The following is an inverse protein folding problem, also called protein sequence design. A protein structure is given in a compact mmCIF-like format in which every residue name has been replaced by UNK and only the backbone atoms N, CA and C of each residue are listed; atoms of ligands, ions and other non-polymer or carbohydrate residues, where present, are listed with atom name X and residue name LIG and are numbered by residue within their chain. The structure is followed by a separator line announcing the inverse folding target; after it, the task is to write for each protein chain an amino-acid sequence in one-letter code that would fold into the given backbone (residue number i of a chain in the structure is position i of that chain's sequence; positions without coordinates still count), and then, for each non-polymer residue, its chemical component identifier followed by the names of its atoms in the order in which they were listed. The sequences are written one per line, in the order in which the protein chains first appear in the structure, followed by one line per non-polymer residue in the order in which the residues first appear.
data_IF_016880093433
#
_entry.id   IF_016880093433
#
_cell.length_a   1.000
_cell.length_b   1.000
_cell.length_c   1.000
_cell.angle_alpha   90.00
_cell.angle_beta   90.00
_cell.angle_gamma   90.00
#
_symmetry.space_group_name_H-M   'P 1'
#
loop_
_entity.id
_entity.type
_entity.pdbx_description
1 polymer ?
#
# COMPACT_ATOMS: atom_id res chain seq x y z
N UNK A 1 10.16 -10.95 19.67
CA UNK A 1 9.92 -9.85 19.93
C UNK A 1 10.85 -9.28 18.79
N UNK A 2 9.76 -8.29 18.14
CA UNK A 2 10.59 -7.67 16.96
C UNK A 2 10.92 -5.93 17.44
N UNK A 3 12.13 -6.18 17.25
CA UNK A 3 12.58 -4.66 17.83
C UNK A 3 12.35 -3.64 16.32
N UNK A 4 12.27 -2.54 16.46
CA UNK A 4 12.02 -1.49 15.52
C UNK A 4 12.88 -1.32 14.47
N UNK A 5 14.70 -1.79 14.87
CA UNK A 5 15.47 -1.94 14.12
C UNK A 5 16.08 -2.91 13.14
N UNK A 6 14.84 -3.73 13.35
CA UNK A 6 14.40 -5.09 12.08
C UNK A 6 13.54 -4.79 11.29
N UNK A 7 12.69 -3.30 11.28
CA UNK A 7 11.53 -2.77 10.82
C UNK A 7 12.32 -2.35 9.46
N UNK A 8 12.46 -3.22 8.26
CA UNK A 8 12.99 -2.39 7.01
C UNK A 8 11.72 -2.12 5.87
N UNK A 9 10.73 -2.40 6.42
CA UNK A 9 9.81 -1.68 5.13
C UNK A 9 8.31 -1.62 6.10
N UNK A 10 7.54 -0.73 5.56
CA UNK A 10 6.38 -0.24 5.36
C UNK A 10 5.41 -0.25 4.52
N UNK A 11 3.99 -1.26 4.51
CA UNK A 11 3.34 -1.78 4.27
C UNK A 11 1.90 -0.95 3.95
N UNK A 12 1.63 -0.55 3.25
CA UNK A 12 -0.18 -0.02 3.16
C UNK A 12 -1.17 -0.44 2.00
N UNK A 13 -2.40 -0.81 2.59
CA UNK A 13 -3.39 -1.16 1.22
C UNK A 13 -4.81 -0.73 1.10
N UNK A 14 -5.46 -0.19 0.44
CA UNK A 14 -6.66 0.34 0.30
C UNK A 14 -7.44 -0.77 -0.29
N UNK A 15 -8.75 -0.89 0.47
CA UNK A 15 -9.62 -2.01 0.54
C UNK A 15 -11.20 -1.72 -0.24
N UNK A 16 -11.12 -1.92 -1.22
CA UNK A 16 -13.02 -1.81 -1.44
C UNK A 16 -14.07 -3.12 -0.93
N UNK A 17 -15.02 -2.70 -0.52
CA UNK A 17 -16.12 -3.79 -0.07
C UNK A 17 -16.68 -5.03 -1.21
N UNK A 18 -16.74 -5.82 -1.27
CA UNK A 18 -17.21 -6.64 -2.38
C UNK A 18 -18.36 -7.35 -1.22
N UNK A 19 -18.95 -8.37 -2.15
CA UNK A 19 -20.27 -9.35 -1.60
C UNK A 19 -19.29 -10.16 -1.23
N UNK A 20 -18.69 -10.57 -0.64
CA UNK A 20 -18.20 -11.77 -0.09
C UNK A 20 -17.10 -11.22 1.12
N UNK A 21 -15.65 -10.26 0.80
CA UNK A 21 -15.21 -9.40 1.72
C UNK A 21 -14.75 -8.15 1.63
N UNK A 22 -13.02 -8.34 1.59
CA UNK A 22 -12.76 -7.00 1.48
C UNK A 22 -11.34 -7.04 -0.21
N UNK A 23 -11.68 -6.51 -1.03
CA UNK A 23 -10.38 -6.78 -1.99
C UNK A 23 -9.34 -5.53 -1.84
N UNK A 24 -8.56 -5.68 -1.86
CA UNK A 24 -7.46 -4.61 -2.07
C UNK A 24 -7.41 -4.08 -3.69
N UNK A 25 -7.75 -2.60 -3.51
CA UNK A 25 -7.35 -2.02 -4.74
C UNK A 25 -6.24 -1.06 -5.37
N UNK A 26 -5.18 -0.78 -4.08
CA UNK A 26 -4.06 -0.07 -4.16
C UNK A 26 -3.45 -0.53 -3.05
N UNK A 27 -1.84 -1.18 -3.60
CA UNK A 27 -1.15 -1.73 -2.40
C UNK A 27 -0.14 -1.34 -2.46
N UNK A 28 1.06 -0.99 -1.36
CA UNK A 28 2.15 -0.38 -1.59
C UNK A 28 3.17 -0.74 -0.31
N UNK A 29 4.19 -1.41 -1.39
CA UNK A 29 5.45 -1.14 0.21
C UNK A 29 6.74 -0.77 -0.20
N UNK A 30 6.99 -0.11 0.64
CA UNK A 30 8.12 1.17 0.77
C UNK A 30 9.47 0.56 2.02
N UNK A 31 10.71 0.43 1.30
CA UNK A 31 11.96 0.87 1.80
C UNK A 31 11.91 1.35 2.96
N UNK A 32 12.30 1.48 3.70
CA UNK A 32 12.67 2.84 4.52
C UNK A 32 14.22 3.21 4.81
N UNK A 33 15.12 2.44 4.13
CA UNK A 33 16.71 2.91 3.63
C UNK A 33 16.56 3.79 2.98
N UNK A 34 16.08 3.44 1.85
CA UNK A 34 16.51 4.07 0.42
C UNK A 34 14.90 4.45 0.10
N UNK A 35 13.77 4.59 0.64
CA UNK A 35 12.69 5.54 0.37
C UNK A 35 11.94 4.74 -1.11
N UNK A 36 12.86 3.48 -2.06
CA UNK A 36 12.30 2.55 -2.68
C UNK A 36 10.71 2.30 -2.91
N UNK A 37 9.76 2.42 -3.24
CA UNK A 37 8.59 1.66 -3.22
C UNK A 37 8.14 0.99 -4.33
N UNK A 38 7.16 0.40 -4.38
CA UNK A 38 6.28 0.17 -5.13
C UNK A 38 4.68 0.76 -5.03
N UNK A 39 3.85 0.85 -5.94
CA UNK A 39 2.80 1.16 -5.74
C UNK A 39 1.88 0.74 -6.59
N UNK A 40 0.84 -0.46 -6.27
CA UNK A 40 0.52 -0.98 -7.24
C UNK A 40 -1.22 -1.06 -6.94
N UNK A 41 -1.72 -0.56 -8.36
CA UNK A 41 -3.30 -0.92 -8.27
C UNK A 41 -4.01 -2.80 -9.10
N UNK A 42 -4.60 -2.82 -8.28
CA UNK A 42 -5.78 -4.72 -8.46
C UNK A 42 -6.21 -4.26 -9.15
N UNK A 43 -6.70 -5.08 -9.99
CA UNK A 43 -7.56 -5.26 -11.27
C UNK A 43 -8.91 -5.57 -10.08
N UNK A 44 -10.14 -5.22 -10.10
CA UNK A 44 -11.19 -5.67 -9.00
C UNK A 44 -12.20 -5.62 -10.25
N UNK A 45 -12.46 -5.94 -11.34
CA UNK A 45 -13.16 -5.75 -12.50
C UNK A 45 -14.11 -7.37 -12.22
N UNK A 46 -13.49 -8.34 -11.33
CA UNK A 46 -14.03 -10.22 -11.30
C UNK A 46 -15.02 -10.11 -9.86
N UNK A 47 -14.88 -8.93 -9.03
CA UNK A 47 -15.55 -8.57 -8.04
C UNK A 47 -17.24 -8.08 -8.33
N UNK A 48 -17.53 -8.45 -7.54
CA UNK A 48 -18.79 -8.54 -7.46
C UNK A 48 -19.09 -7.24 -5.99
N UNK A 49 -20.07 -6.30 -6.58
CA UNK A 49 -20.51 -5.14 -5.45
C UNK A 49 -22.24 -5.14 -5.29
N UNK A 50 -22.16 -5.34 -3.78
CA UNK A 50 -23.67 -4.53 -3.50
C UNK A 50 -24.08 -3.50 -3.56
N UNK A 51 -25.46 -3.12 -3.53
CA UNK A 51 -25.86 -1.49 -3.93
C UNK A 51 -25.65 -0.98 -2.42
N UNK A 52 -25.38 -1.51 -1.46
CA UNK A 52 -25.03 -0.92 0.09
C UNK A 52 -23.32 -1.01 -0.44
N UNK A 53 -22.45 -1.39 -0.78
CA UNK A 53 -21.16 -1.51 -0.96
C UNK A 53 -20.74 -0.28 -1.85
N UNK A 54 -21.28 -0.50 -3.21
CA UNK A 54 -21.28 0.64 -4.17
C UNK A 54 -21.14 2.17 -3.57
N UNK A 55 -21.95 2.72 -2.60
CA UNK A 55 -21.91 3.54 -2.52
C UNK A 55 -20.56 4.04 -1.12
N UNK A 56 -20.38 3.25 -0.91
CA UNK A 56 -18.97 3.21 0.14
C UNK A 56 -18.03 3.32 -0.15
N UNK A 57 -17.64 2.40 -1.67
CA UNK A 57 -16.63 1.91 -2.03
C UNK A 57 -16.74 2.93 -3.15
N UNK A 58 -17.74 4.01 -3.98
CA UNK A 58 -16.99 5.21 -4.57
C UNK A 58 -17.08 6.20 -3.79
N UNK A 59 -17.67 6.23 -2.50
CA UNK A 59 -16.82 7.63 -1.65
C UNK A 59 -15.56 7.10 -1.37
N UNK A 60 -15.07 5.74 -1.64
CA UNK A 60 -13.73 5.05 -0.51
C UNK A 60 -12.88 5.51 -1.66
N UNK A 61 -12.68 4.85 -2.63
CA UNK A 61 -12.46 5.53 -4.38
C UNK A 61 -11.94 6.96 -4.32
N UNK A 62 -12.98 7.75 -4.58
CA UNK A 62 -12.86 8.87 -5.05
C UNK A 62 -12.08 9.61 -3.53
N UNK A 63 -12.24 9.72 -2.26
CA UNK A 63 -11.60 10.35 -1.75
C UNK A 63 -10.33 9.81 -0.63
N UNK A 64 -10.20 7.95 -0.37
CA UNK A 64 -9.03 7.97 0.19
C UNK A 64 -8.50 7.29 -1.14
N UNK A 65 -8.63 6.42 -2.33
CA UNK A 65 -7.88 6.28 -3.07
C UNK A 65 -7.32 7.13 -4.38
N UNK A 66 -8.13 8.13 -3.94
CA UNK A 66 -8.15 9.03 -5.57
C UNK A 66 -8.45 8.37 -6.66
N UNK A 67 -9.10 7.12 -6.83
CA UNK A 67 -9.28 6.66 -8.01
C UNK A 67 -10.65 6.56 -8.40
N UNK A 68 -10.78 6.67 -9.68
CA UNK A 68 -11.67 6.17 -10.54
C UNK A 68 -13.41 5.09 -9.47
N UNK A 69 -14.40 5.45 -10.15
CA UNK A 69 -15.02 4.14 -9.65
C UNK A 69 -16.57 4.01 -10.36
N UNK A 70 -16.35 2.75 -11.05
CA UNK A 70 -15.26 1.85 -10.62
C UNK A 70 -14.05 1.67 -11.41
N UNK A 71 -12.83 0.76 -10.90
CA UNK A 71 -11.57 1.03 -11.50
C UNK A 71 -11.25 -0.20 -11.50
N UNK A 72 -10.34 -0.60 -12.71
CA UNK A 72 -9.34 -1.56 -13.29
C UNK A 72 -8.01 -1.54 -13.13
N UNK A 73 -7.85 -1.83 -11.88
CA UNK A 73 -6.01 -1.79 -11.45
C UNK A 73 -5.67 -2.38 -13.43
N UNK A 74 -3.87 -2.09 -12.65
CA UNK A 74 -3.15 -2.64 -13.63
C UNK A 74 -2.80 -4.16 -13.35
N UNK A 75 -2.92 -4.43 -12.84
CA UNK A 75 -2.66 -5.84 -12.34
C UNK A 75 -3.52 -6.54 -11.58
N UNK A 76 -3.38 -7.94 -11.84
CA UNK A 76 -4.26 -9.10 -11.45
C UNK A 76 -4.03 -8.97 -9.67
N UNK A 77 -4.53 -9.92 -8.90
CA UNK A 77 -3.96 -9.78 -7.31
C UNK A 77 -2.68 -10.52 -7.23
N UNK A 78 -2.36 -11.47 -7.79
CA UNK A 78 -1.23 -12.48 -7.89
C UNK A 78 -0.13 -11.92 -8.70
N UNK A 79 -0.50 -10.63 -9.60
CA UNK A 79 0.91 -10.41 -10.42
C UNK A 79 1.32 -8.97 -9.28
N UNK A 80 -0.09 -8.53 -8.40
CA UNK A 80 0.39 -7.28 -7.45
C UNK A 80 1.66 -7.96 -6.36
N UNK A 81 1.12 -9.23 -5.67
CA UNK A 81 1.85 -9.85 -4.92
C UNK A 81 2.79 -10.10 -5.28
N UNK A 82 2.94 -11.15 -6.57
CA UNK A 82 4.61 -11.34 -6.90
C UNK A 82 5.51 -10.08 -7.53
N UNK A 83 4.45 -8.55 -7.72
CA UNK A 83 5.93 -7.54 -7.88
C UNK A 83 5.86 -6.95 -6.31
N UNK A 84 5.25 -7.19 -5.45
CA UNK A 84 5.51 -6.39 -3.67
C UNK A 84 6.58 -7.72 -3.74
N UNK A 85 6.28 -9.05 -3.59
CA UNK A 85 7.90 -9.86 -3.14
C UNK A 85 8.92 -9.53 -3.85
N UNK A 86 8.74 -9.32 -5.31
CA UNK A 86 10.15 -8.65 -5.30
C UNK A 86 10.94 -7.62 -5.04
N UNK A 87 10.24 -6.68 -5.03
CA UNK A 87 10.12 -5.27 -4.58
C UNK A 87 11.33 -5.65 -3.23
N UNK A 88 10.46 -6.52 -1.96
CA UNK A 88 10.45 -7.30 -0.80
C UNK A 88 11.89 -7.95 -1.07
N UNK A 89 12.24 -8.84 -1.68
CA UNK A 89 13.82 -9.17 -2.09
C UNK A 89 14.96 -8.61 -2.69
N UNK A 90 14.33 -7.51 -3.81
CA UNK A 90 15.17 -6.87 -4.35
C UNK A 90 15.92 -5.69 -2.90
N UNK A 91 15.71 -5.44 -2.00
CA UNK A 91 15.41 -4.67 -1.49
C UNK A 91 16.18 -4.93 0.08
N UNK A 92 15.52 -6.40 0.81
CA UNK A 92 16.14 -7.06 2.06
C UNK A 92 17.29 -7.17 1.55
N UNK A 93 17.38 -8.09 0.68
CA UNK A 93 18.72 -8.93 0.49
C UNK A 93 19.41 -9.41 1.32
N UNK A 94 18.16 -10.23 1.99
CA UNK A 94 18.54 -11.45 2.48
C UNK A 94 18.44 -11.42 3.80
N UNK A 95 18.07 -9.85 4.42
CA UNK A 95 18.36 -9.55 5.74
C UNK A 95 17.01 -9.98 6.82
N UNK A 96 16.17 -10.54 6.27
CA UNK A 96 14.88 -11.02 6.59
C UNK A 96 14.13 -9.80 7.62
N UNK A 97 14.20 -8.72 7.13
CA UNK A 97 13.36 -7.65 7.81
C UNK A 97 11.78 -7.13 7.23
N UNK A 98 11.06 -7.17 8.80
CA UNK A 98 9.84 -7.13 8.61
C UNK A 98 9.66 -6.03 8.07
N UNK A 99 8.05 -5.99 7.68
CA UNK A 99 7.11 -5.10 6.91
C UNK A 99 6.10 -4.64 8.17
N UNK A 100 6.42 -3.48 8.46
CA UNK A 100 5.30 -3.05 9.25
C UNK A 100 3.93 -2.37 8.41
N UNK A 101 2.80 -3.43 8.74
CA UNK A 101 1.57 -2.87 8.33
C UNK A 101 0.30 -2.66 9.47
N UNK A 102 -0.42 -1.68 9.28
CA UNK A 102 -1.23 -1.26 9.99
C UNK A 102 -2.80 -1.79 9.85
N UNK A 103 -2.87 -2.56 11.35
CA UNK A 103 -4.22 -3.44 11.47
C UNK A 103 -4.18 -5.07 10.91
N UNK A 104 -5.15 -5.76 11.54
CA UNK A 104 -5.10 -6.88 10.60
C UNK A 104 -5.38 -7.27 9.27
N UNK A 105 -5.84 -6.35 8.39
CA UNK A 105 -6.47 -6.53 7.09
C UNK A 105 -5.00 -6.58 6.08
N UNK A 106 -3.99 -5.66 6.66
CA UNK A 106 -2.65 -5.17 5.49
C UNK A 106 -1.21 -6.35 6.38
N UNK A 107 -2.06 -6.62 7.50
CA UNK A 107 -1.07 -7.38 7.74
C UNK A 107 -1.46 -8.66 7.06
N UNK A 108 -2.48 -9.38 7.28
CA UNK A 108 -2.63 -10.70 6.89
C UNK A 108 -2.46 -10.46 4.74
N UNK A 109 -2.74 -9.28 4.05
CA UNK A 109 -2.19 -9.51 2.77
C UNK A 109 -1.13 -9.02 2.38
N UNK A 110 -0.17 -9.05 3.27
CA UNK A 110 1.60 -8.95 3.46
C UNK A 110 2.27 -10.00 3.98
N UNK A 111 1.41 -10.98 4.49
CA UNK A 111 1.18 -12.45 4.87
C UNK A 111 1.48 -13.43 3.98
N UNK A 112 0.07 -12.96 3.35
CA UNK A 112 -0.15 -14.05 2.14
C UNK A 112 0.81 -13.75 1.00
N UNK A 113 1.85 -12.70 0.79
CA UNK A 113 2.65 -12.56 0.23
C UNK A 113 3.96 -13.08 0.30
N UNK A 114 4.10 -14.03 1.57
CA UNK A 114 4.99 -14.91 2.34
C UNK A 114 6.12 -13.96 2.75
N UNK A 115 5.69 -12.94 3.42
CA UNK A 115 6.75 -11.84 4.05
C UNK A 115 6.44 -11.70 5.52
N UNK A 116 7.81 -11.39 6.34
CA UNK A 116 7.50 -11.03 7.49
C UNK A 116 6.76 -10.34 7.79
N UNK A 117 5.86 -10.22 8.35
CA UNK A 117 4.92 -9.18 9.09
C UNK A 117 5.40 -8.71 10.63
N UNK A 118 5.27 -6.98 10.86
CA UNK A 118 4.76 -6.92 11.68
C UNK A 118 2.96 -5.70 11.88
N UNK A 119 2.75 -5.84 13.05
CA UNK A 119 1.72 -5.26 13.51
C UNK A 119 1.77 -3.17 13.62
N UNK A 120 1.90 -2.85 13.31
CA UNK A 120 2.44 -1.35 13.78
C UNK A 120 1.21 -0.94 14.91
N UNK A 121 0.81 -1.05 16.20
CA UNK A 121 -0.56 -0.30 16.92
C UNK A 121 -0.65 1.17 16.68
N UNK A 122 0.32 1.73 17.59
CA UNK A 122 1.30 2.58 18.13
C UNK A 122 2.52 3.72 18.00
N UNK A 123 3.11 2.88 17.37
CA UNK A 123 4.48 3.12 17.13
C UNK A 123 4.91 3.85 16.15
N UNK A 124 5.47 5.07 16.71
CA UNK A 124 6.12 5.97 15.44
C UNK A 124 7.34 5.37 15.24
N UNK A 125 7.15 4.71 13.84
CA UNK A 125 9.10 4.10 13.70
C UNK A 125 9.59 5.93 13.54
N UNK A 126 10.85 5.75 14.69
CA UNK A 126 11.52 6.67 14.36
C UNK A 126 12.73 7.32 13.20
N UNK A 127 12.65 6.13 12.44
CA UNK A 127 13.94 5.99 11.10
C UNK A 127 12.68 6.20 10.12
N UNK A 128 11.18 6.37 9.92
CA UNK A 128 10.54 6.67 9.19
C UNK A 128 10.39 8.04 8.41
N UNK A 129 10.85 8.65 7.16
CA UNK A 129 10.49 9.90 6.74
C UNK A 129 8.90 10.27 7.21
N UNK A 130 9.31 11.49 7.59
CA UNK A 130 7.90 12.28 7.89
C UNK A 130 6.85 12.13 6.63
N UNK A 131 6.00 12.30 6.72
CA UNK A 131 5.15 12.85 4.97
C UNK A 131 5.55 14.14 4.41
N UNK A 132 5.95 15.02 4.99
CA UNK A 132 6.54 16.47 4.09
C UNK A 132 8.09 16.41 3.33
N UNK A 133 8.91 15.10 4.02
CA UNK A 133 9.86 14.54 3.30
C UNK A 133 10.01 14.04 2.13
N UNK A 134 8.90 13.10 2.22
CA UNK A 134 9.06 12.30 0.99
C UNK A 134 8.29 13.03 -0.41
N UNK A 135 9.85 12.59 -1.31
CA UNK A 135 9.90 13.45 -2.77
C UNK A 135 8.66 13.64 -3.28
N UNK A 136 7.96 14.76 -3.57
CA UNK A 136 6.93 15.10 -5.15
C UNK A 136 6.48 14.46 -5.87
N UNK A 137 5.25 13.90 -5.96
CA UNK A 137 5.61 13.35 -7.39
C UNK A 137 6.56 13.87 -8.53
N UNK A 138 6.42 15.10 -8.65
CA UNK A 138 7.33 16.02 -9.97
C UNK A 138 8.85 15.17 -9.59
N UNK A 139 9.30 14.94 -8.82
CA UNK A 139 10.80 14.49 -8.34
C UNK A 139 10.85 13.16 -8.04
N UNK A 140 9.71 12.19 -8.42
CA UNK A 140 9.68 10.52 -9.13
C UNK A 140 10.07 10.66 -10.49
N UNK A 141 10.78 11.19 -10.94
CA UNK A 141 11.30 11.47 -12.48
C UNK A 141 11.17 9.60 -13.49
N UNK A 142 10.55 8.67 -12.70
CA UNK A 142 10.47 8.19 -13.67
C UNK A 142 8.98 7.24 -13.70
N UNK A 143 8.05 7.68 -13.29
CA UNK A 143 6.49 7.86 -13.72
C UNK A 143 5.32 8.46 -12.99
N UNK A 144 5.09 9.64 -12.90
CA UNK A 144 3.76 9.92 -12.50
C UNK A 144 2.66 9.07 -12.20
N UNK A 145 2.12 8.57 -10.83
CA UNK A 145 1.41 7.78 -10.79
C UNK A 145 -0.27 8.51 -11.33
N UNK A 146 -0.14 8.73 -12.79
CA UNK A 146 -1.20 9.50 -13.58
C UNK A 146 -2.53 8.66 -13.28
N UNK A 147 -2.96 7.94 -12.57
CA UNK A 147 -3.92 6.89 -12.33
C UNK A 147 -4.60 7.31 -11.33
N UNK A 148 -3.94 9.07 -10.72
CA UNK A 148 -5.18 9.28 -9.64
C UNK A 148 -5.95 10.73 -10.01
N UNK A 149 -7.03 11.16 -9.99
CA UNK A 149 -7.86 11.92 -9.92
C UNK A 149 -7.26 13.25 -9.51
N UNK A 150 -6.78 14.28 -10.51
CA UNK A 150 -6.43 15.77 -10.26
C UNK A 150 -4.71 15.38 -10.01
N UNK A 151 -4.08 14.13 -10.03
CA UNK A 151 -2.82 14.79 -9.88
C UNK A 151 -2.56 14.48 -7.99
N UNK A 152 -3.49 14.44 -7.76
CA UNK A 152 -3.23 13.83 -5.60
C UNK A 152 -2.47 12.82 -5.61
N UNK A 153 -1.59 12.70 -6.25
CA UNK A 153 -0.47 11.02 -5.73
C UNK A 153 -0.37 11.46 -4.27
N UNK A 154 -0.64 13.05 -3.57
CA UNK A 154 -0.69 12.62 -1.94
C UNK A 154 -1.70 11.93 -1.07
N UNK A 155 -2.46 10.84 -1.62
CA UNK A 155 -3.12 9.87 -0.99
C UNK A 155 -2.86 8.41 -1.36
N UNK A 156 -1.90 8.28 -2.19
CA UNK A 156 -1.94 7.05 -2.40
C UNK A 156 -0.81 5.60 -1.36
N UNK A 157 -1.44 4.68 -1.79
CA UNK A 157 -1.28 3.65 -0.73
C UNK A 157 0.47 3.68 -0.31
N UNK A 158 1.25 4.33 -1.38
CA UNK A 158 2.99 4.68 -0.77
C UNK A 158 2.98 5.66 0.12
N UNK A 159 2.47 6.94 0.34
CA UNK A 159 2.17 8.05 1.44
C UNK A 159 1.74 7.70 2.44
N UNK A 160 0.54 6.85 2.09
CA UNK A 160 -0.27 5.79 3.53
C UNK A 160 0.51 5.05 4.00
N UNK A 161 1.34 4.66 3.56
CA UNK A 161 2.71 3.32 4.12
C UNK A 161 3.46 4.19 4.84
N UNK A 162 4.44 4.99 4.48
CA UNK A 162 4.77 6.02 5.39
C UNK A 162 4.26 7.67 6.07
N UNK A 163 3.00 8.09 5.96
CA UNK A 163 2.40 8.72 7.22
C UNK A 163 2.30 8.21 8.57
N UNK A 164 1.60 6.77 7.92
CA UNK A 164 1.36 5.08 9.23
C UNK A 164 1.86 5.82 10.15
N UNK A 165 3.37 5.34 9.40
CA UNK A 165 4.79 5.21 10.29
C UNK A 165 6.01 6.07 10.82
N UNK A 166 5.23 7.40 10.69
CA UNK A 166 5.95 8.34 10.92
C UNK A 166 5.13 9.60 11.15
N UNK A 167 3.76 9.25 11.92
CA UNK A 167 3.40 10.31 12.55
C UNK A 167 3.50 10.24 14.60
#
# INVERSE_FOLDING_TARGET
MVYIQDIGFVGHCHYAHTTSDMAPVEVALSCLRDLASACITVDTTSERFTSKNYRVNRWMFRNQCKLPFPYRGEYSLDSARAKIKQLYAQKDAGRGLYVAGKGHQQKHFFESCGLPVCEIKTEVLGNCPKYDELPTPSEQLNKPCDIHLAGDHYRCSKRGAFNFAGT
#
